data_IF_349852229878
#
_entry.id   IF_349852229878
#
_cell.length_a   1.000
_cell.length_b   1.000
_cell.length_c   1.000
_cell.angle_alpha   90.00
_cell.angle_beta   90.00
_cell.angle_gamma   90.00
#
_symmetry.space_group_name_H-M   'P 1'
#
loop_
_entity.id
_entity.type
_entity.pdbx_description
1 polymer ?
#
# COMPACT_ATOMS: atom_id res chain seq x y z
N UNK A 1 -12.50 14.82 -1.25
CA UNK A 1 -10.84 14.36 -0.76
C UNK A 1 -10.01 13.82 -1.29
N UNK A 2 -8.84 14.38 -0.71
CA UNK A 2 -7.47 14.30 -1.95
C UNK A 2 -7.19 12.56 -1.53
N UNK A 3 -6.86 11.98 -2.86
CA UNK A 3 -6.41 10.68 -2.94
C UNK A 3 -5.26 9.98 -2.23
N UNK A 4 -4.52 11.16 -1.50
CA UNK A 4 -3.40 10.53 -0.98
C UNK A 4 -3.54 10.47 0.22
N UNK A 5 -4.80 11.09 1.31
CA UNK A 5 -5.57 10.57 2.18
C UNK A 5 -5.74 8.74 2.40
N UNK A 6 -6.20 8.22 1.38
CA UNK A 6 -6.14 7.02 1.18
C UNK A 6 -5.20 6.30 1.25
N UNK A 7 -3.56 6.34 1.05
CA UNK A 7 -2.79 6.25 0.92
C UNK A 7 -2.12 6.64 2.41
N UNK A 8 -1.79 7.58 2.96
CA UNK A 8 -1.70 8.13 4.23
C UNK A 8 -2.40 6.89 5.68
N UNK A 9 -3.79 6.69 5.36
CA UNK A 9 -4.33 5.89 6.15
C UNK A 9 -3.58 4.21 5.82
N UNK A 10 -3.49 3.96 4.59
CA UNK A 10 -2.70 2.60 4.57
C UNK A 10 -1.63 2.62 5.01
N UNK A 11 -0.55 3.64 5.25
CA UNK A 11 0.44 4.01 6.19
C UNK A 11 0.40 3.67 7.62
N UNK A 12 -0.11 4.09 7.91
CA UNK A 12 -0.82 4.29 9.40
C UNK A 12 -1.53 2.94 9.91
N UNK A 13 -1.91 2.43 9.27
CA UNK A 13 -2.20 0.67 9.15
C UNK A 13 -1.19 0.13 9.23
N UNK A 14 -0.51 -0.16 8.09
CA UNK A 14 0.41 -1.33 7.88
C UNK A 14 1.11 -0.89 9.58
N UNK A 15 1.79 0.69 9.77
CA UNK A 15 2.64 0.91 11.07
C UNK A 15 2.12 0.04 12.10
N UNK A 16 0.71 0.02 12.21
CA UNK A 16 0.28 -0.74 13.29
C UNK A 16 0.42 -2.02 13.65
N UNK A 17 0.06 -2.53 12.21
CA UNK A 17 0.61 -4.29 12.16
C UNK A 17 1.92 -4.29 12.22
N UNK A 18 2.99 -3.67 11.86
CA UNK A 18 4.26 -3.97 12.30
C UNK A 18 4.82 -3.39 13.61
N UNK A 19 4.41 -3.06 14.25
CA UNK A 19 4.33 -2.69 15.58
C UNK A 19 3.58 -4.19 16.55
N UNK A 20 2.62 -4.64 16.07
CA UNK A 20 1.65 -5.94 16.75
C UNK A 20 2.56 -6.70 16.22
N UNK A 21 2.47 -7.06 14.92
CA UNK A 21 2.79 -8.10 14.13
C UNK A 21 1.91 -9.39 14.98
N UNK A 22 0.82 -9.24 14.47
CA UNK A 22 -0.02 -9.83 14.68
C UNK A 22 0.29 -11.65 14.02
N UNK A 23 -0.38 -12.51 14.68
CA UNK A 23 -0.39 -14.26 14.50
C UNK A 23 -1.38 -14.72 13.77
N UNK A 24 -2.37 -13.92 13.60
CA UNK A 24 -3.24 -14.31 12.90
C UNK A 24 -4.57 -13.41 12.55
N UNK A 25 -5.03 -12.80 11.41
CA UNK A 25 -6.16 -12.05 11.28
C UNK A 25 -6.35 -10.99 11.99
N UNK A 26 -6.02 -10.28 11.20
CA UNK A 26 -5.58 -8.45 11.91
C UNK A 26 -6.51 -7.16 11.42
N UNK A 27 -7.67 -6.59 11.83
CA UNK A 27 -8.44 -6.17 10.98
C UNK A 27 -7.65 -5.06 10.73
N UNK A 28 -6.36 -4.34 11.11
CA UNK A 28 -5.07 -3.31 10.73
C UNK A 28 -4.71 -3.70 9.11
N UNK A 29 -4.11 -5.45 8.40
CA UNK A 29 -4.12 -5.75 7.75
C UNK A 29 -4.92 -5.13 6.48
N UNK A 30 -6.24 -5.43 6.74
CA UNK A 30 -7.32 -5.46 6.16
C UNK A 30 -7.49 -3.72 5.97
N UNK A 31 -7.61 -2.72 6.75
CA UNK A 31 -7.78 -1.56 6.62
C UNK A 31 -6.49 -1.24 5.32
N UNK A 32 -5.32 -1.32 5.96
CA UNK A 32 -4.33 -1.34 4.91
C UNK A 32 -4.42 -1.42 3.54
N UNK A 33 -5.11 -2.61 3.33
CA UNK A 33 -5.36 -3.18 2.05
C UNK A 33 -6.48 -2.30 1.40
N UNK A 34 -7.63 -1.84 1.98
CA UNK A 34 -8.82 -1.12 1.58
C UNK A 34 -8.34 0.60 1.07
N UNK A 35 -7.30 0.79 1.75
CA UNK A 35 -6.24 1.84 1.78
C UNK A 35 -5.62 2.02 0.48
N UNK A 36 -4.59 0.92 0.74
CA UNK A 36 -4.41 0.77 -0.58
C UNK A 36 -4.84 0.53 -2.18
N UNK A 37 -5.96 -0.25 -2.05
CA UNK A 37 -7.04 -0.19 -3.18
C UNK A 37 -7.12 0.82 -3.76
N UNK A 38 -7.92 1.62 -2.88
CA UNK A 38 -8.71 3.04 -2.96
C UNK A 38 -7.64 3.94 -3.62
N UNK A 39 -6.56 4.13 -3.29
CA UNK A 39 -5.67 4.87 -3.40
C UNK A 39 -5.11 4.40 -4.94
N UNK A 40 -4.99 2.94 -5.24
CA UNK A 40 -4.59 2.37 -6.50
C UNK A 40 -5.34 3.15 -7.63
N UNK A 41 -6.38 2.74 -7.10
CA UNK A 41 -7.99 3.05 -7.83
C UNK A 41 -7.50 4.70 -8.45
N UNK A 42 -7.55 5.64 -7.65
CA UNK A 42 -7.29 7.00 -7.91
C UNK A 42 -6.35 7.26 -9.02
N UNK A 43 -5.29 6.53 -8.95
CA UNK A 43 -4.12 7.00 -9.71
C UNK A 43 -4.41 6.35 -11.13
N UNK A 44 -5.45 4.81 -11.20
CA UNK A 44 -5.42 4.79 -12.31
C UNK A 44 -6.67 5.51 -12.94
N UNK A 45 -7.60 6.03 -12.19
CA UNK A 45 -8.74 6.99 -13.00
C UNK A 45 -7.53 7.85 -13.28
N UNK A 46 -7.23 8.48 -12.87
CA UNK A 46 -6.30 9.98 -13.19
C UNK A 46 -5.36 9.74 -14.27
N UNK A 47 -4.72 8.42 -14.49
CA UNK A 47 -4.16 8.26 -15.88
C UNK A 47 -5.36 7.93 -17.10
N UNK A 48 -6.13 7.51 -16.58
CA UNK A 48 -7.28 7.11 -17.77
C UNK A 48 -7.87 7.97 -18.66
N UNK A 49 -8.03 9.47 -17.20
CA UNK A 49 -7.98 10.58 -17.30
C UNK A 49 -7.26 11.52 -18.19
N UNK A 50 -6.26 10.74 -19.38
CA UNK A 50 -5.30 11.88 -19.65
C UNK A 50 -4.08 12.30 -19.72
N UNK A 51 -4.51 12.20 -18.12
CA UNK A 51 -3.05 12.94 -17.60
C UNK A 51 -1.85 12.16 -17.45
N UNK A 52 -1.83 11.18 -18.36
CA UNK A 52 -0.65 10.76 -18.61
C UNK A 52 0.66 10.74 -18.63
N UNK A 53 1.11 11.86 -17.71
CA UNK A 53 2.93 11.89 -17.11
C UNK A 53 3.11 10.29 -16.99
N UNK A 54 4.76 10.15 -17.77
CA UNK A 54 5.20 9.22 -17.45
C UNK A 54 5.44 8.59 -16.09
N UNK A 55 5.50 9.65 -14.81
CA UNK A 55 5.33 9.08 -13.67
C UNK A 55 3.96 8.71 -13.03
N UNK A 56 2.96 8.48 -13.84
CA UNK A 56 1.61 8.08 -13.55
C UNK A 56 2.13 6.17 -12.96
N UNK A 57 2.33 5.60 -14.53
CA UNK A 57 2.25 4.26 -14.89
C UNK A 57 4.05 3.77 -13.94
N UNK A 58 4.76 4.32 -13.53
CA UNK A 58 5.48 4.14 -12.73
C UNK A 58 5.10 4.09 -11.42
N UNK A 59 3.99 4.87 -10.83
CA UNK A 59 3.31 5.18 -9.28
C UNK A 59 2.83 3.98 -9.16
N UNK A 60 1.48 3.69 -10.35
CA UNK A 60 1.03 2.27 -10.40
C UNK A 60 1.76 0.66 -10.79
N UNK A 61 3.01 0.80 -10.87
CA UNK A 61 3.75 -0.33 -11.16
C UNK A 61 4.15 -0.33 -9.35
N UNK A 62 4.94 0.58 -8.62
CA UNK A 62 5.80 0.79 -7.20
C UNK A 62 4.11 0.23 -6.55
N UNK A 63 3.26 0.83 -6.75
CA UNK A 63 1.54 0.68 -5.70
C UNK A 63 1.38 -0.82 -5.50
N UNK A 64 1.39 -1.53 -7.05
CA UNK A 64 1.25 -2.59 -6.88
C UNK A 64 2.24 -3.83 -6.22
N UNK A 65 3.14 -3.54 -6.49
CA UNK A 65 4.13 -4.05 -5.36
C UNK A 65 4.31 -3.99 -4.37
N UNK A 66 3.41 -2.69 -3.73
CA UNK A 66 3.49 -3.13 -2.11
C UNK A 66 2.13 -3.85 -1.95
N UNK A 67 1.29 -3.31 -2.77
CA UNK A 67 0.20 -4.52 -2.62
C UNK A 67 0.32 -5.43 -2.18
N UNK A 68 0.99 -6.40 -3.30
CA UNK A 68 1.32 -7.81 -3.39
C UNK A 68 1.75 -8.22 -2.38
N UNK A 69 2.66 -7.40 -1.84
CA UNK A 69 3.23 -8.44 -0.62
C UNK A 69 2.21 -7.99 0.60
N UNK A 70 1.72 -6.85 1.20
CA UNK A 70 0.67 -7.17 1.77
C UNK A 70 -0.27 -8.31 1.79
N UNK A 71 -0.62 -8.31 0.61
CA UNK A 71 -1.92 -9.60 0.34
C UNK A 71 -1.00 -10.66 1.07
N UNK A 72 0.76 -10.83 0.63
CA UNK A 72 1.26 -12.02 0.86
C UNK A 72 1.41 -11.95 2.51
N UNK A 73 1.39 -10.90 3.47
CA UNK A 73 1.54 -11.19 4.55
C UNK A 73 -0.03 -11.24 5.11
N UNK A 74 -0.77 -11.08 4.03
CA UNK A 74 -2.44 -11.00 4.94
C UNK A 74 -2.59 -12.67 5.00
N UNK A 75 -2.10 -13.61 3.45
CA UNK A 75 -1.74 -15.11 3.73
C UNK A 75 -0.99 -15.77 3.55
N UNK A 76 -0.05 -15.70 4.80
CA UNK A 76 1.44 -15.85 4.57
C UNK A 76 1.29 -17.97 4.23
N UNK A 77 2.28 -17.93 2.93
CA UNK A 77 2.68 -19.75 2.79
C UNK A 77 3.57 -19.74 4.00
N UNK A 78 3.40 -20.09 5.49
CA UNK A 78 4.64 -20.13 6.23
C UNK A 78 4.80 -18.85 7.27
N UNK A 79 5.44 -18.76 7.58
CA UNK A 79 5.85 -17.38 8.23
C UNK A 79 5.43 -16.03 7.69
N UNK A 80 5.02 -15.08 8.60
CA UNK A 80 4.29 -13.56 8.00
C UNK A 80 6.18 -13.12 7.46
N UNK A 81 6.15 -12.56 6.46
CA UNK A 81 7.17 -12.15 5.89
C UNK A 81 7.30 -10.90 6.20
N UNK A 82 8.05 -10.51 7.90
CA UNK A 82 7.89 -9.06 8.59
C UNK A 82 9.03 -8.54 7.62
N UNK A 83 10.05 -8.48 6.84
CA UNK A 83 10.80 -8.15 6.26
C UNK A 83 10.71 -7.19 5.16
N UNK A 84 9.82 -8.46 4.51
CA UNK A 84 9.17 -7.74 3.75
C UNK A 84 7.75 -6.77 3.39
N UNK A 85 7.27 -6.94 4.42
CA UNK A 85 6.03 -5.96 4.52
C UNK A 85 6.73 -4.72 5.58
N UNK A 86 8.10 -4.62 5.85
CA UNK A 86 8.47 -3.59 6.64
C UNK A 86 9.23 -2.68 5.09
N UNK A 87 9.41 -3.13 4.39
CA UNK A 87 10.41 -2.71 3.17
C UNK A 87 8.95 -2.32 2.48
N UNK A 88 7.99 -3.00 2.31
CA UNK A 88 7.26 -2.28 1.27
C UNK A 88 6.16 -1.06 1.65
N UNK A 89 6.90 -0.97 3.24
CA UNK A 89 5.42 0.11 4.46
C UNK A 89 6.97 1.17 3.86
N UNK A 90 8.20 1.15 3.46
CA UNK A 90 9.08 1.66 3.40
C UNK A 90 8.81 2.46 1.96
N UNK A 91 8.33 1.68 1.04
CA UNK A 91 8.07 2.17 -0.29
C UNK A 91 6.60 2.62 -0.42
N UNK A 92 5.96 2.32 0.45
CA UNK A 92 4.88 3.29 0.40
C UNK A 92 5.18 4.56 1.05
N UNK A 93 5.65 5.09 1.95
CA UNK A 93 6.15 6.15 2.57
C UNK A 93 6.67 7.18 1.41
N UNK A 94 7.51 6.80 0.47
CA UNK A 94 8.47 7.45 -0.50
C UNK A 94 7.49 7.60 -1.51
N UNK A 95 6.55 6.66 -1.59
CA UNK A 95 5.64 7.39 -2.71
C UNK A 95 4.19 8.28 -2.67
N UNK A 96 4.67 8.49 -1.36
CA UNK A 96 3.52 9.48 -0.64
C UNK A 96 4.38 11.03 -0.35
N UNK A 97 5.52 10.84 -0.09
CA UNK A 97 6.70 12.25 -0.37
C UNK A 97 6.14 13.28 -1.35
N UNK A 98 6.14 14.06 -1.57
CA UNK A 98 5.98 14.95 -2.34
C UNK A 98 7.30 15.19 -3.44
N UNK A 99 7.16 15.10 -4.84
CA UNK A 99 8.42 14.87 -5.64
C UNK A 99 9.12 16.32 -5.94
#
# INVERSE_FOLDING_TARGET
>A
MSDEAAGRRALEALDKVLEKKPHKDDHALSAAMEGLCAWRDSIAAEHRRGGAAPKSRERLARINVVISVVVGSHFPLGDTPWEELQKARGWLSELLEPA
#
